data_IF_592741352325
#
_entry.id   IF_592741352325
#
_cell.length_a   1.000
_cell.length_b   1.000
_cell.length_c   1.000
_cell.angle_alpha   90.00
_cell.angle_beta   90.00
_cell.angle_gamma   90.00
#
_symmetry.space_group_name_H-M   'P 1'
#
loop_
_entity.id
_entity.type
_entity.pdbx_description
1 polymer ?
#
# COMPACT_ATOMS: atom_id res chain seq x y z
N UNK A 1 -5.41 21.24 -23.77
CA UNK A 1 -4.83 21.66 -22.30
C UNK A 1 -4.53 19.77 -22.52
N UNK A 2 -2.75 19.60 -21.81
CA UNK A 2 -2.56 18.25 -21.94
C UNK A 2 -2.35 17.97 -20.57
N UNK A 3 -3.40 16.52 -20.41
CA UNK A 3 -3.50 16.35 -19.31
C UNK A 3 -2.30 15.67 -18.80
N UNK A 4 -2.64 15.11 -17.32
CA UNK A 4 -1.05 14.63 -16.86
C UNK A 4 -1.35 13.43 -16.93
N UNK A 5 -2.49 12.38 -17.27
CA UNK A 5 -2.91 11.29 -17.36
C UNK A 5 -4.35 10.89 -18.12
N UNK A 6 -3.98 10.32 -18.70
CA UNK A 6 -5.52 9.96 -18.89
C UNK A 6 -6.06 7.90 -19.22
N UNK A 7 -6.97 7.62 -18.57
CA UNK A 7 -7.36 5.96 -18.70
C UNK A 7 -7.64 5.97 -20.26
N UNK A 8 -6.93 4.43 -19.85
CA UNK A 8 -6.91 4.22 -21.62
C UNK A 8 -8.10 3.05 -21.15
N UNK A 9 -9.74 3.04 -22.20
CA UNK A 9 -10.18 2.14 -21.58
C UNK A 9 -10.52 1.49 -23.53
N UNK A 10 -10.64 0.52 -23.77
CA UNK A 10 -10.45 -0.63 -24.98
C UNK A 10 -12.64 -0.65 -24.90
N UNK A 11 -12.71 -1.34 -25.56
CA UNK A 11 -14.10 -2.17 -26.29
C UNK A 11 -14.26 -3.76 -25.01
N UNK A 12 -13.35 -4.12 -24.34
CA UNK A 12 -13.90 -5.06 -23.36
C UNK A 12 -13.78 -4.76 -22.06
N UNK A 13 -13.62 -3.42 -21.73
CA UNK A 13 -13.88 -2.47 -20.31
C UNK A 13 -15.05 -2.48 -20.90
N UNK A 14 -15.63 -1.50 -22.26
CA UNK A 14 -16.90 -1.03 -21.87
C UNK A 14 -17.99 -1.96 -22.32
N UNK A 15 -17.50 -3.37 -22.90
CA UNK A 15 -18.45 -4.12 -22.75
C UNK A 15 -18.96 -4.92 -21.55
N UNK A 16 -17.61 -5.20 -20.80
CA UNK A 16 -17.74 -5.49 -19.28
C UNK A 16 -18.63 -4.92 -18.06
N UNK A 17 -18.61 -3.53 -18.26
CA UNK A 17 -19.18 -2.92 -17.24
C UNK A 17 -20.80 -2.58 -17.88
N UNK A 18 -20.94 -2.57 -19.21
CA UNK A 18 -22.21 -2.56 -19.61
C UNK A 18 -22.96 -4.32 -19.11
N UNK A 19 -22.31 -5.16 -19.59
CA UNK A 19 -23.07 -6.67 -18.72
C UNK A 19 -23.17 -6.76 -17.33
N UNK A 20 -22.34 -5.77 -16.51
CA UNK A 20 -22.48 -5.35 -14.77
C UNK A 20 -23.64 -4.72 -15.00
N UNK A 21 -24.07 -3.64 -15.89
CA UNK A 21 -24.92 -2.65 -15.69
C UNK A 21 -26.66 -3.90 -15.87
N UNK A 22 -26.78 -4.42 -17.12
CA UNK A 22 -27.30 -5.54 -17.36
C UNK A 22 -28.24 -5.95 -16.44
N UNK A 23 -26.74 -6.75 -16.19
CA UNK A 23 -27.42 -8.24 -14.97
C UNK A 23 -27.65 -7.02 -13.51
N UNK A 24 -27.90 -6.16 -13.45
CA UNK A 24 -27.66 -5.78 -11.89
C UNK A 24 -26.68 -5.80 -10.70
N UNK A 25 -25.70 -6.27 -11.19
CA UNK A 25 -24.65 -6.50 -10.63
C UNK A 25 -23.67 -6.06 -10.16
N UNK A 26 -23.67 -5.01 -9.42
CA UNK A 26 -23.22 -3.10 -9.37
C UNK A 26 -22.67 -3.39 -8.08
N UNK A 27 -22.67 -4.12 -6.81
CA UNK A 27 -22.20 -4.22 -5.61
C UNK A 27 -21.11 -4.86 -5.60
N UNK A 28 -20.27 -5.24 -4.34
CA UNK A 28 -19.33 -5.30 -3.84
C UNK A 28 -19.14 -7.12 -3.93
N UNK A 29 -20.45 -7.48 -4.73
CA UNK A 29 -20.22 -9.18 -5.07
C UNK A 29 -20.83 -9.49 -6.54
N UNK A 30 -20.19 -10.22 -7.28
CA UNK A 30 -20.17 -10.54 -8.53
C UNK A 30 -19.23 -11.59 -9.04
N UNK A 31 -19.24 -11.90 -10.26
CA UNK A 31 -18.58 -12.55 -10.97
C UNK A 31 -17.14 -11.74 -11.75
N UNK A 32 -17.47 -10.78 -12.06
CA UNK A 32 -15.92 -10.25 -12.27
C UNK A 32 -15.13 -9.76 -11.26
N UNK A 33 -15.64 -9.44 -10.08
CA UNK A 33 -14.74 -9.34 -8.87
C UNK A 33 -14.11 -10.66 -8.54
N UNK A 34 -15.13 -11.57 -8.40
CA UNK A 34 -14.29 -13.31 -8.62
C UNK A 34 -13.46 -13.30 -9.21
N UNK A 35 -13.42 -13.23 -10.60
CA UNK A 35 -12.35 -12.97 -11.85
C UNK A 35 -11.16 -12.19 -11.32
N UNK A 36 -11.56 -10.60 -10.72
CA UNK A 36 -10.74 -10.38 -10.69
C UNK A 36 -9.15 -10.51 -9.49
N UNK A 37 -9.85 -11.19 -8.43
CA UNK A 37 -9.85 -11.92 -7.73
C UNK A 37 -8.53 -13.35 -8.35
N UNK A 38 -9.27 -13.85 -8.59
CA UNK A 38 -8.63 -15.44 -9.37
C UNK A 38 -7.54 -14.88 -10.37
N UNK A 39 -7.45 -13.69 -10.80
CA UNK A 39 -6.77 -13.54 -11.77
C UNK A 39 -5.23 -12.53 -11.16
N UNK A 40 -5.62 -11.87 -10.13
CA UNK A 40 -4.38 -11.68 -9.04
C UNK A 40 -3.86 -12.61 -8.35
N UNK A 41 -4.65 -13.54 -7.91
CA UNK A 41 -4.13 -14.54 -7.28
C UNK A 41 -2.75 -15.59 -8.17
N UNK A 42 -3.86 -15.98 -9.77
CA UNK A 42 -2.17 -16.21 -10.16
C UNK A 42 -1.20 -15.35 -10.73
N UNK A 43 -1.18 -14.04 -10.62
CA UNK A 43 0.06 -13.30 -11.00
C UNK A 43 0.70 -12.87 -10.01
N UNK A 44 0.18 -12.68 -8.51
CA UNK A 44 1.25 -13.03 -7.39
C UNK A 44 1.55 -14.01 -6.75
N UNK A 45 0.83 -15.34 -7.25
CA UNK A 45 1.03 -16.54 -6.53
C UNK A 45 0.74 -16.35 -5.49
N UNK A 46 -0.32 -15.89 -4.68
CA UNK A 46 -1.12 -15.78 -3.71
C UNK A 46 -2.07 -16.16 -3.12
N UNK A 47 -2.20 -17.17 -1.59
CA UNK A 47 -3.28 -17.89 -1.51
C UNK A 47 -4.69 -17.47 -1.93
N UNK A 48 -4.55 -16.17 -0.96
CA UNK A 48 -6.18 -15.02 -0.86
C UNK A 48 -5.66 -13.93 -1.06
N UNK A 49 -6.82 -13.46 -2.14
CA UNK A 49 -6.69 -11.74 -2.39
C UNK A 49 -8.32 -11.59 -2.26
N UNK A 50 -8.10 -10.09 -1.98
CA UNK A 50 -9.15 -9.41 -1.58
C UNK A 50 -8.84 -7.82 -2.16
N UNK A 51 -10.23 -8.01 -2.95
CA UNK A 51 -10.63 -6.77 -3.70
C UNK A 51 -10.87 -5.20 -3.04
N UNK A 52 -10.49 -4.18 -2.92
CA UNK A 52 -10.63 -3.09 -2.41
C UNK A 52 -11.72 -2.03 -2.71
N UNK A 53 -12.28 -1.16 -2.55
CA UNK A 53 -12.57 -0.19 -3.80
C UNK A 53 -11.50 1.09 -4.00
N UNK A 54 -10.46 0.93 -3.47
CA UNK A 54 -9.18 1.61 -3.43
C UNK A 54 -8.24 1.27 -2.84
N UNK A 55 -6.88 2.13 -3.69
CA UNK A 55 -5.52 1.61 -2.48
C UNK A 55 -5.81 2.24 -1.19
N UNK A 56 -6.41 3.19 -0.79
CA UNK A 56 -6.33 3.64 0.26
C UNK A 56 -7.33 2.28 1.47
N UNK A 57 -8.23 2.27 0.91
CA UNK A 57 -9.13 1.45 1.39
C UNK A 57 -8.14 -0.24 1.53
N UNK A 58 -7.52 -0.35 0.79
CA UNK A 58 -6.29 -1.98 0.65
C UNK A 58 -5.39 -1.33 1.85
N UNK A 59 -4.68 -0.30 1.66
CA UNK A 59 -3.95 -0.09 2.93
C UNK A 59 -4.25 0.23 4.29
N UNK A 60 -4.88 0.74 4.71
CA UNK A 60 -6.28 0.64 5.68
C UNK A 60 -6.81 -0.73 6.26
N UNK A 61 -7.27 -1.78 5.67
CA UNK A 61 -7.08 -2.76 5.76
C UNK A 61 -6.48 -3.70 6.07
N UNK A 62 -4.66 -3.59 5.61
CA UNK A 62 -3.52 -3.95 5.40
C UNK A 62 -3.47 -3.77 7.32
N UNK A 63 -3.20 -2.57 7.65
CA UNK A 63 -2.91 -2.25 8.82
C UNK A 63 -3.69 -3.18 9.58
N UNK A 64 -4.80 -3.27 9.08
CA UNK A 64 -5.60 -4.34 10.76
C UNK A 64 -5.40 -5.46 10.83
N UNK A 65 -5.08 -6.54 9.13
CA UNK A 65 -4.70 -7.47 9.14
C UNK A 65 -3.13 -7.49 10.01
N UNK A 66 -2.14 -6.69 9.81
CA UNK A 66 -1.08 -7.43 10.15
C UNK A 66 -1.38 -6.30 11.61
N UNK A 67 -2.30 -6.18 11.99
CA UNK A 67 -2.39 -5.79 13.50
C UNK A 67 -1.53 -5.06 14.06
N UNK A 68 -1.03 -4.07 13.22
CA UNK A 68 -0.88 -2.71 13.69
C UNK A 68 -0.91 -1.86 14.50
N UNK A 69 0.09 -1.63 15.70
CA UNK A 69 -0.01 -1.11 17.05
C UNK A 69 -0.20 0.23 16.93
N UNK A 70 -1.46 1.14 17.24
CA UNK A 70 -1.33 2.36 17.60
C UNK A 70 -0.18 2.82 18.16
N UNK A 71 0.45 4.23 18.28
CA UNK A 71 1.25 4.84 18.29
C UNK A 71 2.58 4.57 17.91
N UNK A 72 3.28 3.83 17.43
CA UNK A 72 4.25 2.77 16.69
C UNK A 72 4.42 3.40 15.38
N UNK A 73 5.42 3.70 15.08
CA UNK A 73 6.25 4.34 13.53
C UNK A 73 5.95 3.24 12.81
N UNK A 74 5.93 3.99 11.38
CA UNK A 74 6.07 3.09 10.04
C UNK A 74 6.77 3.85 9.04
N UNK A 75 7.51 3.18 8.58
CA UNK A 75 8.89 3.59 7.24
C UNK A 75 7.86 3.82 6.26
N UNK A 76 8.32 5.02 5.72
CA UNK A 76 7.89 5.08 4.14
C UNK A 76 8.77 6.38 3.61
N UNK A 77 8.92 6.28 2.24
CA UNK A 77 10.12 7.19 1.39
C UNK A 77 9.39 8.17 1.20
N UNK A 78 10.32 9.44 1.47
CA UNK A 78 9.78 11.00 1.15
C UNK A 78 8.88 10.82 -0.27
N UNK A 79 9.02 10.00 -1.14
CA UNK A 79 8.47 10.58 -2.41
C UNK A 79 7.37 9.31 -2.76
N UNK A 80 6.12 9.53 -2.89
CA UNK A 80 4.75 8.62 -2.36
C UNK A 80 3.84 9.10 -3.13
N UNK A 81 2.55 8.85 -3.04
CA UNK A 81 1.45 9.10 -3.53
C UNK A 81 1.13 9.39 -2.06
N UNK A 82 0.39 10.66 -1.30
CA UNK A 82 -0.15 10.75 -0.48
C UNK A 82 -0.95 9.84 0.57
N UNK A 83 -1.79 8.51 -0.38
CA UNK A 83 -2.59 7.57 0.65
C UNK A 83 -2.24 6.90 1.25
N UNK A 84 -0.60 6.43 1.24
CA UNK A 84 0.42 5.74 2.01
C UNK A 84 0.52 6.59 3.21
N UNK A 85 0.50 7.51 3.63
CA UNK A 85 0.99 8.15 4.72
C UNK A 85 -0.22 8.63 5.46
N UNK A 86 -1.32 9.05 4.62
CA UNK A 86 -2.61 9.28 5.08
C UNK A 86 -3.21 7.75 6.30
N UNK A 87 -2.91 6.77 5.31
CA UNK A 87 -2.93 5.15 6.14
C UNK A 87 -2.28 5.36 7.52
N UNK A 88 -1.07 5.55 7.63
CA UNK A 88 -0.47 5.84 8.93
C UNK A 88 -1.28 6.72 10.15
N UNK A 89 -1.31 8.02 9.40
CA UNK A 89 -1.89 9.02 10.22
C UNK A 89 -3.44 8.44 10.37
N UNK A 90 -4.28 7.48 10.03
CA UNK A 90 -5.50 7.29 10.28
C UNK A 90 -5.52 6.05 11.29
N UNK A 91 -4.66 5.71 10.73
CA UNK A 91 -4.61 4.49 11.83
C UNK A 91 -3.51 4.42 13.34
N UNK A 92 -3.79 5.91 13.49
CA UNK A 92 -3.05 6.54 14.68
C UNK A 92 -1.44 6.26 14.70
N UNK A 93 -0.40 5.78 13.70
CA UNK A 93 0.58 5.80 13.70
C UNK A 93 1.80 7.13 13.39
N UNK A 94 2.88 6.99 13.33
CA UNK A 94 3.99 8.09 13.24
C UNK A 94 3.95 7.51 11.71
N UNK A 95 4.57 8.14 10.77
CA UNK A 95 5.15 8.16 10.12
C UNK A 95 6.71 8.25 9.92
N UNK A 96 7.66 7.64 9.66
CA UNK A 96 9.21 7.92 9.45
C UNK A 96 9.49 8.05 8.15
N UNK A 97 9.87 9.24 7.44
CA UNK A 97 10.22 9.30 6.04
C UNK A 97 11.72 8.74 5.93
N UNK A 98 12.02 8.15 4.68
CA UNK A 98 13.14 7.37 4.37
C UNK A 98 13.39 8.69 3.15
N UNK A 99 14.42 8.51 3.03
CA UNK A 99 14.95 8.93 1.18
C UNK A 99 15.18 8.21 0.47
N UNK A 100 15.47 8.44 -0.88
CA UNK A 100 14.87 8.15 -2.10
C UNK A 100 16.31 8.17 -2.58
N UNK A 101 16.71 7.48 -3.95
CA UNK A 101 17.56 7.32 -4.90
C UNK A 101 17.08 8.31 -5.93
N UNK A 102 18.11 8.66 -7.13
CA UNK A 102 17.59 8.95 -8.48
C UNK A 102 16.44 8.50 -9.00
N UNK A 103 16.17 7.03 -8.87
CA UNK A 103 14.66 6.60 -9.90
C UNK A 103 13.92 6.81 -8.86
N UNK A 104 13.62 7.62 -7.59
CA UNK A 104 12.55 7.86 -6.47
C UNK A 104 12.10 6.48 -5.75
N UNK A 105 12.78 5.26 -5.71
CA UNK A 105 12.46 4.65 -5.55
C UNK A 105 13.41 4.78 -3.40
N UNK A 106 13.05 4.18 -3.33
CA UNK A 106 13.82 3.72 -1.04
C UNK A 106 15.34 3.83 -1.72
N UNK A 107 15.89 4.80 -1.44
CA UNK A 107 17.92 4.58 -0.97
C UNK A 107 18.19 3.32 -0.32
N UNK A 108 18.30 2.32 -0.42
CA UNK A 108 18.56 0.90 -0.07
C UNK A 108 19.84 1.17 0.77
N UNK A 109 21.01 2.15 0.76
CA UNK A 109 21.92 2.22 1.38
C UNK A 109 21.52 3.39 2.30
N UNK A 110 21.06 4.52 2.74
CA UNK A 110 20.56 4.85 3.41
C UNK A 110 19.42 4.72 4.42
N UNK A 111 18.74 3.72 3.70
CA UNK A 111 18.13 2.70 4.62
C UNK A 111 18.64 1.87 5.32
N UNK A 112 19.53 1.23 5.23
CA UNK A 112 20.45 0.19 5.70
C UNK A 112 21.35 0.90 6.61
N UNK A 113 21.75 2.52 6.38
CA UNK A 113 22.53 3.30 7.46
C UNK A 113 21.34 3.49 8.62
N UNK A 114 20.27 3.90 8.12
CA UNK A 114 19.24 3.87 9.30
C UNK A 114 19.08 2.96 10.25
N UNK A 115 19.08 1.77 9.77
CA UNK A 115 18.81 0.49 10.31
C UNK A 115 20.12 0.05 11.37
N UNK A 116 20.96 0.57 10.85
CA UNK A 116 22.13 0.08 11.76
C UNK A 116 22.17 1.57 13.13
N UNK A 117 22.32 2.31 12.35
CA UNK A 117 22.84 3.65 13.33
C UNK A 117 21.24 3.89 14.16
N UNK A 118 20.40 3.87 14.03
CA UNK A 118 19.04 4.80 14.40
C UNK A 118 18.31 3.31 15.28
N UNK A 119 18.25 2.04 14.85
CA UNK A 119 17.66 1.00 15.25
C UNK A 119 18.14 0.33 16.21
N UNK A 120 17.44 0.07 17.21
CA UNK A 120 17.95 -1.30 18.06
C UNK A 120 17.01 -1.76 18.51
N UNK A 121 17.23 -3.55 18.21
CA UNK A 121 15.94 -4.54 18.75
C UNK A 121 16.34 -4.89 20.08
N UNK A 122 15.08 -4.82 20.87
CA UNK A 122 14.62 -5.31 22.14
C UNK A 122 13.69 -5.98 22.19
N UNK A 123 13.88 -7.33 23.05
CA UNK A 123 12.72 -7.94 23.18
C UNK A 123 11.82 -8.15 21.80
N UNK A 124 12.00 -8.66 20.73
CA UNK A 124 12.28 -8.94 19.27
C UNK A 124 11.61 -7.92 18.35
N UNK A 125 11.73 -6.87 19.08
CA UNK A 125 10.84 -5.16 18.60
C UNK A 125 12.20 -4.46 17.74
N UNK A 126 12.18 -3.51 16.67
CA UNK A 126 12.87 -2.71 16.15
C UNK A 126 12.40 -1.72 17.09
N UNK A 127 13.15 -0.82 17.80
CA UNK A 127 12.85 0.30 18.39
C UNK A 127 14.00 1.56 17.86
N UNK A 128 13.12 2.74 17.42
CA UNK A 128 13.53 3.76 16.97
C UNK A 128 14.69 4.33 17.95
N UNK A 129 15.65 5.03 18.07
CA UNK A 129 16.80 5.31 19.24
C UNK A 129 16.27 6.63 19.57
N UNK A 130 16.40 7.71 18.87
CA UNK A 130 15.64 9.09 18.64
C UNK A 130 14.08 8.93 19.35
N UNK A 131 13.51 8.18 18.79
CA UNK A 131 11.92 8.74 19.41
C UNK A 131 11.33 7.92 20.42
N UNK A 132 12.03 6.93 20.80
CA UNK A 132 12.20 5.23 21.77
C UNK A 132 10.93 4.70 21.34
N UNK A 133 10.08 4.69 20.08
CA UNK A 133 9.03 4.48 19.42
C UNK A 133 9.20 2.79 19.29
N UNK A 134 8.27 1.76 18.69
CA UNK A 134 8.41 0.93 18.52
C UNK A 134 8.43 0.80 16.49
N UNK A 135 9.27 0.61 15.78
CA UNK A 135 8.91 0.82 14.09
C UNK A 135 8.47 -0.47 13.85
N UNK A 136 6.80 -0.65 13.13
CA UNK A 136 6.43 -1.74 13.45
C UNK A 136 6.28 -2.00 12.03
N UNK A 137 6.33 -1.38 10.83
CA UNK A 137 6.00 -1.95 9.85
C UNK A 137 7.10 -0.83 8.67
N UNK A 138 6.95 -1.26 7.20
CA UNK A 138 7.36 -0.06 6.02
C UNK A 138 6.36 -0.21 5.17
N UNK A 139 6.44 0.60 4.45
CA UNK A 139 5.47 0.61 3.19
C UNK A 139 6.50 1.42 1.87
N UNK A 140 6.30 0.17 1.45
CA UNK A 140 7.49 0.51 0.42
C UNK A 140 6.75 0.76 -1.50
N UNK A 141 6.11 2.25 -1.66
CA UNK A 141 5.39 2.63 -2.74
C UNK A 141 6.28 1.92 -4.18
N UNK A 142 5.74 1.44 -5.13
CA UNK A 142 6.54 1.26 -6.51
C UNK A 142 5.98 1.82 -6.77
N UNK A 143 6.48 3.60 -7.24
CA UNK A 143 6.19 4.51 -8.17
C UNK A 143 6.53 4.55 -10.04
N UNK A 144 7.53 3.59 -10.44
CA UNK A 144 7.81 3.62 -11.46
C UNK A 144 8.02 2.11 -12.14
#
# INVERSE_FOLDING_TARGET
MINLSEPFLDNDEIKNVTKCLKTGWLSSSGIFVKKFENNLKKITESKHVVSCQSGSSALNLSFRILNIKKHTEVLIPTITFIAPTNAILINDCYPVFLDVDENNCLDIKKFTKFLVEEVKIIKKKSINIKSKKIISAIIIPHVL
#
